data_IF_975182072281
#
_entry.id   IF_975182072281
#
_cell.length_a   1.000
_cell.length_b   1.000
_cell.length_c   1.000
_cell.angle_alpha   90.00
_cell.angle_beta   90.00
_cell.angle_gamma   90.00
#
_symmetry.space_group_name_H-M   'P 1'
#
loop_
_entity.id
_entity.type
_entity.pdbx_description
1 polymer ?
#
# COMPACT_ATOMS: atom_id res chain seq x y z
N UNK A 1 20.22 17.71 5.25
CA UNK A 1 19.05 18.08 5.48
C UNK A 1 17.89 17.35 4.22
N UNK A 2 18.02 16.09 4.41
CA UNK A 2 17.67 15.25 3.38
C UNK A 2 16.57 14.37 3.52
N UNK A 3 16.52 14.04 4.68
CA UNK A 3 16.01 12.51 5.32
C UNK A 3 14.21 12.68 5.14
N UNK A 4 13.82 14.07 4.93
CA UNK A 4 12.31 14.12 5.07
C UNK A 4 11.53 14.08 4.16
N UNK A 5 11.88 13.45 2.54
CA UNK A 5 10.99 13.22 1.60
C UNK A 5 11.65 12.03 1.53
N UNK A 6 10.21 11.02 1.71
CA UNK A 6 10.08 9.57 1.17
C UNK A 6 10.31 9.61 -0.28
N UNK A 7 11.21 8.65 -0.64
CA UNK A 7 11.73 8.41 -1.92
C UNK A 7 10.61 8.14 -2.76
N UNK A 8 10.52 8.25 -4.17
CA UNK A 8 9.42 7.90 -5.00
C UNK A 8 8.79 6.20 -4.37
N UNK A 9 9.78 5.51 -4.58
CA UNK A 9 9.39 4.42 -4.17
C UNK A 9 8.89 3.89 -2.72
N UNK A 10 9.39 4.77 -2.08
CA UNK A 10 8.59 4.65 -0.39
C UNK A 10 6.97 4.95 -0.71
N UNK A 11 6.75 6.64 -1.65
CA UNK A 11 5.59 6.76 -1.61
C UNK A 11 4.94 5.44 -2.18
N UNK A 12 5.16 4.70 -3.32
CA UNK A 12 4.32 3.45 -4.21
C UNK A 12 4.39 2.50 -2.90
N UNK A 13 4.97 1.98 -2.60
CA UNK A 13 4.80 0.74 -1.78
C UNK A 13 4.03 1.50 -0.21
N UNK A 14 3.79 2.77 0.49
CA UNK A 14 3.16 3.33 1.36
C UNK A 14 1.17 3.46 0.29
N UNK A 15 1.62 3.51 -0.83
CA UNK A 15 0.49 3.43 -1.83
C UNK A 15 -0.27 2.18 -2.02
N UNK A 16 0.72 0.91 -1.81
CA UNK A 16 0.35 -0.16 -2.44
C UNK A 16 0.01 -0.72 -0.60
N UNK A 17 0.06 0.03 0.29
CA UNK A 17 -0.15 -0.17 1.41
C UNK A 17 0.03 -0.85 2.82
N UNK A 18 1.68 -0.76 2.38
CA UNK A 18 2.62 -0.81 3.82
C UNK A 18 2.73 0.50 4.57
N UNK A 19 2.37 -0.27 5.95
CA UNK A 19 2.60 1.52 6.88
C UNK A 19 3.80 1.03 7.46
N UNK A 20 5.02 1.22 6.94
CA UNK A 20 6.37 1.44 7.56
C UNK A 20 6.78 2.58 7.50
N UNK A 21 8.30 2.66 8.49
CA UNK A 21 8.70 4.17 8.17
C UNK A 21 9.43 3.96 6.73
N UNK A 22 10.31 4.77 6.49
CA UNK A 22 11.13 4.73 4.74
C UNK A 22 12.45 4.20 4.94
N UNK A 23 12.96 4.18 6.08
CA UNK A 23 14.13 3.32 6.46
C UNK A 23 13.57 2.25 5.99
N UNK A 24 12.38 1.52 6.93
CA UNK A 24 11.73 0.11 6.72
C UNK A 24 11.69 -0.34 5.60
N UNK A 25 11.17 0.54 5.11
CA UNK A 25 10.64 0.29 3.45
C UNK A 25 11.48 0.32 2.30
N UNK A 26 12.60 0.85 2.88
CA UNK A 26 13.94 0.89 1.85
C UNK A 26 14.69 -0.61 1.92
N UNK A 27 14.80 -1.05 2.92
CA UNK A 27 15.39 -2.53 3.18
C UNK A 27 14.63 -3.24 3.15
N UNK A 28 12.91 -3.23 2.61
CA UNK A 28 12.07 -4.00 2.54
C UNK A 28 12.14 -4.44 0.75
N UNK A 29 12.48 -2.67 0.23
CA UNK A 29 12.27 -2.72 -1.06
C UNK A 29 12.51 -4.01 -2.30
N UNK A 30 13.65 -4.54 -2.04
CA UNK A 30 14.38 -5.47 -2.84
C UNK A 30 13.67 -6.38 -2.62
N UNK A 31 13.34 -7.46 -1.25
CA UNK A 31 12.61 -8.37 -0.93
C UNK A 31 11.17 -8.42 -1.54
N UNK A 32 10.40 -7.12 -1.43
CA UNK A 32 8.96 -6.95 -2.44
C UNK A 32 9.20 -7.05 -3.71
N UNK A 33 10.09 -7.19 -4.40
CA UNK A 33 10.43 -7.35 -5.88
C UNK A 33 10.29 -8.62 -6.19
N UNK A 34 10.62 -9.72 -5.55
CA UNK A 34 11.00 -11.11 -5.46
C UNK A 34 9.60 -11.80 -5.86
N UNK A 35 8.89 -11.58 -5.53
CA UNK A 35 7.65 -12.42 -6.31
C UNK A 35 6.34 -11.51 -7.50
N UNK A 36 6.73 -10.64 -7.93
CA UNK A 36 6.50 -10.08 -9.07
C UNK A 36 7.30 -10.36 -10.07
N UNK A 37 8.78 -10.31 -10.07
CA UNK A 37 9.87 -10.87 -10.88
C UNK A 37 9.95 -12.45 -11.19
N UNK A 38 9.58 -13.26 -10.08
CA UNK A 38 9.20 -14.86 -9.94
C UNK A 38 7.55 -14.55 -10.74
N UNK A 39 6.85 -14.21 -10.93
CA UNK A 39 5.59 -14.37 -11.42
C UNK A 39 5.83 -14.22 -12.93
N UNK A 40 6.59 -12.81 -13.10
CA UNK A 40 6.71 -11.90 -14.54
C UNK A 40 7.53 -13.15 -15.50
N UNK A 41 8.48 -13.81 -14.91
CA UNK A 41 9.21 -14.98 -16.12
C UNK A 41 8.87 -15.83 -16.08
N UNK A 42 7.59 -16.54 -15.09
CA UNK A 42 6.49 -17.31 -15.27
C UNK A 42 5.65 -17.54 -16.46
N UNK A 43 5.30 -16.44 -16.20
CA UNK A 43 3.93 -15.89 -17.32
C UNK A 43 4.95 -15.49 -18.91
N UNK A 44 6.51 -15.23 -18.63
CA UNK A 44 7.10 -15.01 -19.76
C UNK A 44 6.86 -16.12 -20.75
N UNK A 45 7.49 -17.18 -20.11
CA UNK A 45 7.30 -18.43 -20.33
C UNK A 45 6.14 -19.34 -21.09
N UNK A 46 4.99 -18.82 -20.18
CA UNK A 46 3.50 -19.54 -20.36
C UNK A 46 3.13 -18.83 -22.37
N UNK A 47 3.66 -17.39 -22.23
CA UNK A 47 3.35 -16.78 -23.09
C UNK A 47 4.48 -17.69 -24.37
N UNK A 48 5.41 -17.92 -24.30
CA UNK A 48 6.78 -17.98 -25.07
C UNK A 48 6.47 -19.70 -25.66
N UNK A 49 5.84 -20.54 -24.41
CA UNK A 49 5.46 -21.70 -25.30
C UNK A 49 4.05 -21.79 -25.59
N UNK A 50 3.21 -21.15 -25.66
CA UNK A 50 1.45 -20.95 -25.50
C UNK A 50 1.17 -21.77 -24.47
N UNK A 51 1.67 -22.30 -23.44
CA UNK A 51 1.18 -22.83 -22.54
C UNK A 51 -0.18 -22.85 -21.46
N UNK A 52 -0.81 -23.13 -21.60
CA UNK A 52 -1.94 -22.33 -20.80
C UNK A 52 -2.17 -22.75 -19.47
N UNK A 53 -1.81 -24.05 -19.11
CA UNK A 53 -1.26 -24.60 -17.71
C UNK A 53 -0.63 -23.89 -16.89
N UNK A 54 0.48 -23.08 -17.38
CA UNK A 54 1.13 -21.97 -16.60
C UNK A 54 0.31 -20.81 -16.30
N UNK A 55 -0.29 -19.95 -16.66
CA UNK A 55 -1.25 -18.91 -16.90
C UNK A 55 -2.23 -19.45 -16.06
N UNK A 56 -2.80 -20.58 -16.27
CA UNK A 56 -3.70 -20.96 -14.96
C UNK A 56 -3.13 -21.31 -13.32
N UNK A 57 -1.98 -21.62 -13.08
CA UNK A 57 -1.52 -21.38 -12.02
C UNK A 57 -0.99 -19.83 -11.86
N UNK A 58 -0.67 -19.36 -12.29
CA UNK A 58 -0.39 -17.81 -11.99
C UNK A 58 -1.44 -17.09 -11.70
N UNK A 59 -2.89 -17.40 -12.18
CA UNK A 59 -3.93 -17.02 -11.53
C UNK A 59 -4.26 -17.26 -10.56
N UNK A 60 -4.45 -18.68 -10.28
CA UNK A 60 -4.45 -19.36 -8.67
C UNK A 60 -3.37 -18.29 -8.19
N UNK A 61 -2.28 -18.79 -8.05
CA UNK A 61 -1.23 -17.92 -7.33
C UNK A 61 -1.66 -16.85 -6.69
N UNK A 62 -2.31 -15.49 -7.55
CA UNK A 62 -2.46 -14.40 -8.23
C UNK A 62 -3.78 -13.92 -7.19
N UNK A 63 -4.78 -15.21 -7.22
CA UNK A 63 -6.00 -14.55 -6.53
C UNK A 63 -5.61 -15.49 -5.31
N UNK A 64 -5.40 -16.13 -5.04
CA UNK A 64 -4.62 -16.71 -3.28
C UNK A 64 -4.85 -15.43 -1.97
N UNK A 65 -3.81 -14.52 -2.14
CA UNK A 65 -3.68 -13.29 -1.46
C UNK A 65 -4.68 -12.47 -1.19
N UNK A 66 -5.68 -12.56 -1.84
CA UNK A 66 -6.61 -11.91 -1.47
C UNK A 66 -7.60 -12.83 -0.01
N UNK A 67 -7.69 -13.94 -0.07
CA UNK A 67 -8.24 -14.74 1.40
C UNK A 67 -6.99 -14.75 2.23
N UNK A 68 -6.27 -14.91 1.94
CA UNK A 68 -5.28 -15.85 2.76
C UNK A 68 -3.40 -14.25 2.18
N UNK A 69 -3.91 -13.11 3.40
CA UNK A 69 -2.70 -12.11 3.15
C UNK A 69 -1.64 -12.25 3.38
N UNK A 70 -1.08 -13.59 4.32
CA UNK A 70 0.22 -14.44 4.55
C UNK A 70 0.88 -15.23 4.23
N UNK A 71 -0.35 -15.80 3.15
CA UNK A 71 0.10 -17.32 2.93
C UNK A 71 0.40 -17.00 0.96
N UNK A 72 0.90 -16.26 0.71
CA UNK A 72 1.46 -16.37 -0.63
C UNK A 72 2.37 -17.68 -1.04
N UNK A 73 2.40 -18.50 -1.39
CA UNK A 73 3.32 -19.59 -1.98
C UNK A 73 4.57 -18.95 -2.13
N UNK A 74 4.80 -18.02 -3.27
CA UNK A 74 5.97 -17.64 -3.48
C UNK A 74 6.77 -16.84 -2.33
N UNK A 75 6.11 -16.29 -1.62
CA UNK A 75 6.52 -15.20 -0.63
C UNK A 75 7.02 -15.97 0.63
N UNK A 76 6.15 -17.20 1.03
CA UNK A 76 6.47 -18.14 1.90
C UNK A 76 7.99 -19.14 1.15
N UNK A 77 7.99 -19.48 0.31
CA UNK A 77 9.58 -19.78 -0.09
C UNK A 77 10.44 -18.84 -0.05
N UNK A 78 9.89 -17.62 -0.25
CA UNK A 78 11.20 -16.77 0.01
C UNK A 78 11.52 -16.73 1.62
N UNK A 79 10.45 -16.66 2.58
CA UNK A 79 10.49 -16.17 3.40
C UNK A 79 11.63 -17.78 4.49
N UNK A 80 11.33 -18.84 3.94
CA UNK A 80 11.25 -20.25 4.39
C UNK A 80 12.60 -20.52 3.96
N UNK A 81 12.87 -20.13 2.68
CA UNK A 81 14.22 -20.95 1.88
C UNK A 81 14.69 -20.08 1.76
N UNK A 82 15.13 -19.03 0.74
CA UNK A 82 15.46 -18.39 0.31
C UNK A 82 16.39 -16.98 1.26
N UNK A 83 15.61 -16.66 1.91
CA UNK A 83 15.93 -15.64 3.31
C UNK A 83 16.77 -16.13 4.01
N UNK A 84 16.97 -17.05 4.75
CA UNK A 84 17.99 -17.74 5.12
C UNK A 84 19.10 -17.76 5.10
N UNK A 85 19.01 -18.46 3.52
CA UNK A 85 20.56 -18.10 2.67
C UNK A 85 21.14 -17.49 2.63
N UNK A 86 20.69 -16.02 2.88
CA UNK A 86 21.90 -14.74 2.68
C UNK A 86 21.62 -13.53 3.31
N UNK A 87 20.77 -14.18 4.54
CA UNK A 87 20.38 -13.28 5.90
C UNK A 87 19.44 -12.03 5.14
N UNK A 88 18.58 -12.17 4.47
CA UNK A 88 17.16 -11.19 4.14
C UNK A 88 16.18 -10.60 5.04
N UNK A 89 15.59 -9.98 4.25
CA UNK A 89 14.49 -8.81 5.35
C UNK A 89 13.67 -9.86 4.81
N UNK A 90 12.73 -9.84 6.37
CA UNK A 90 11.07 -10.73 6.35
C UNK A 90 10.09 -10.04 5.31
N UNK A 91 9.37 -10.59 4.29
CA UNK A 91 8.37 -10.07 4.09
C UNK A 91 7.35 -10.08 4.67
N UNK A 92 6.51 -8.87 4.50
CA UNK A 92 5.37 -8.93 6.07
C UNK A 92 4.23 -9.52 5.35
N UNK A 93 3.09 -9.76 5.29
CA UNK A 93 1.51 -9.73 4.84
C UNK A 93 1.03 -8.95 3.79
N UNK A 94 0.68 -9.57 2.58
CA UNK A 94 0.59 -8.53 2.06
C UNK A 94 -0.89 -7.47 2.39
N UNK A 95 -1.03 -6.15 2.39
CA UNK A 95 -1.84 -5.10 2.63
C UNK A 95 -3.09 -5.11 1.52
N UNK A 96 -4.25 -4.96 1.81
CA UNK A 96 -5.79 -4.76 1.15
C UNK A 96 -5.16 -4.55 -0.57
N UNK A 97 -4.67 -3.04 -1.05
CA UNK A 97 -4.53 -2.39 -2.09
C UNK A 97 -3.35 -3.37 -2.80
N UNK A 98 -2.60 -3.95 -2.41
CA UNK A 98 -2.03 -5.10 -3.19
C UNK A 98 -2.64 -6.54 -3.07
N UNK A 99 -3.50 -6.98 -2.22
CA UNK A 99 -3.93 -8.12 -2.06
C UNK A 99 -4.95 -7.77 -3.91
N UNK A 100 -5.95 -6.73 -3.64
CA UNK A 100 -6.41 -6.48 -5.04
C UNK A 100 -5.56 -6.19 -5.99
N UNK A 101 -4.37 -5.57 -5.90
CA UNK A 101 -4.02 -6.02 -7.52
C UNK A 101 -3.15 -6.87 -7.76
N UNK A 102 -2.99 -8.09 -7.03
CA UNK A 102 -2.81 -9.46 -7.45
C UNK A 102 -3.70 -10.13 -7.85
N UNK A 103 -4.64 -10.23 -7.12
CA UNK A 103 -6.31 -10.58 -7.98
C UNK A 103 -6.78 -10.30 -8.95
N UNK A 104 -6.17 -8.58 -9.21
CA UNK A 104 -6.46 -8.45 -10.92
C UNK A 104 -5.24 -8.78 -11.66
N UNK A 105 -4.36 -9.42 -11.37
CA UNK A 105 -2.99 -9.89 -11.93
C UNK A 105 -3.81 -10.95 -12.03
N UNK A 106 -3.87 -11.67 -11.32
CA UNK A 106 -4.64 -13.18 -11.16
C UNK A 106 -5.78 -13.57 -12.32
N UNK A 107 -6.67 -11.99 -12.52
CA UNK A 107 -7.91 -12.39 -13.27
C UNK A 107 -7.36 -12.13 -14.38
N UNK A 108 -6.21 -11.56 -15.17
CA UNK A 108 -5.47 -11.03 -16.33
C UNK A 108 -4.96 -12.59 -16.77
N UNK A 109 -4.33 -13.25 -16.06
CA UNK A 109 -3.52 -14.84 -16.16
C UNK A 109 -4.75 -15.40 -16.45
N UNK A 110 -5.94 -15.86 -15.85
CA UNK A 110 -7.25 -16.60 -16.39
C UNK A 110 -7.73 -16.05 -17.81
N UNK A 111 -7.49 -14.70 -17.95
CA UNK A 111 -7.75 -14.38 -19.49
C UNK A 111 -6.47 -15.21 -20.67
N UNK A 112 -5.67 -14.87 -20.36
CA UNK A 112 -4.80 -15.14 -21.04
C UNK A 112 -4.93 -16.84 -21.03
N UNK A 113 -5.08 -17.19 -20.01
CA UNK A 113 -5.08 -19.09 -20.62
C UNK A 113 -6.21 -19.62 -20.87
N UNK A 114 -7.06 -18.68 -20.58
CA UNK A 114 -8.75 -18.99 -22.04
C UNK A 114 -8.80 -18.29 -22.95
N UNK A 115 -8.22 -17.50 -23.56
CA UNK A 115 -7.86 -16.65 -24.91
C UNK A 115 -7.01 -17.85 -25.94
N UNK A 116 -5.87 -18.85 -24.44
CA UNK A 116 -5.03 -19.53 -25.49
C UNK A 116 -5.74 -20.99 -25.66
N UNK A 117 -6.85 -21.22 -25.05
CA UNK A 117 -8.03 -22.40 -24.89
C UNK A 117 -8.66 -22.31 -25.70
N UNK A 118 -9.02 -20.83 -26.07
CA UNK A 118 -9.95 -20.90 -27.17
C UNK A 118 -9.00 -20.48 -28.56
N UNK A 119 -7.70 -21.03 -28.84
CA UNK A 119 -7.79 -20.38 -29.78
C UNK A 119 -6.95 -19.32 -30.14
N UNK A 120 -7.79 -18.19 -29.62
CA UNK A 120 -7.44 -16.40 -29.86
C UNK A 120 -5.88 -16.31 -29.70
N UNK A 121 -4.88 -16.52 -30.07
CA UNK A 121 -3.45 -16.15 -29.61
C UNK A 121 -3.63 -14.71 -29.78
N UNK A 122 -3.74 -13.99 -30.91
CA UNK A 122 -4.06 -12.45 -30.79
C UNK A 122 -3.82 -11.65 -29.20
N UNK A 123 -5.14 -12.22 -28.55
CA UNK A 123 -5.88 -11.56 -27.68
C UNK A 123 -4.74 -12.31 -26.35
N UNK A 124 -4.30 -13.40 -25.96
CA UNK A 124 -3.35 -14.20 -25.29
C UNK A 124 -2.14 -12.86 -25.00
N UNK A 125 -1.82 -12.69 -26.49
CA UNK A 125 -0.14 -12.25 -26.09
C UNK A 125 -0.67 -10.62 -25.86
N UNK A 126 -2.28 -9.92 -26.47
CA UNK A 126 -2.58 -8.71 -25.68
C UNK A 126 -2.31 -8.50 -24.81
N UNK A 127 -2.88 -9.28 -23.76
CA UNK A 127 -3.43 -9.08 -22.36
C UNK A 127 -2.06 -9.50 -22.10
N UNK A 128 -1.03 -10.15 -22.15
CA UNK A 128 0.09 -10.54 -21.79
C UNK A 128 1.32 -9.89 -21.88
N UNK A 129 1.53 -9.02 -23.01
CA UNK A 129 2.23 -8.25 -23.08
C UNK A 129 1.96 -6.67 -22.43
N UNK A 130 0.38 -6.50 -21.80
CA UNK A 130 0.17 -5.60 -21.17
C UNK A 130 0.57 -5.86 -19.59
N UNK A 131 0.03 -7.02 -19.11
CA UNK A 131 0.78 -7.67 -17.92
C UNK A 131 2.00 -7.37 -17.47
N UNK A 132 2.79 -7.82 -18.57
CA UNK A 132 4.79 -7.81 -18.70
C UNK A 132 4.62 -6.22 -18.45
N UNK A 133 4.40 -5.52 -19.13
CA UNK A 133 4.35 -3.91 -18.79
C UNK A 133 4.25 -3.59 -17.63
N UNK A 134 2.78 -3.94 -16.73
CA UNK A 134 2.41 -3.34 -15.59
C UNK A 134 3.38 -3.83 -14.66
N UNK A 135 3.86 -5.21 -14.68
CA UNK A 135 4.94 -5.62 -14.04
C UNK A 135 5.94 -5.11 -13.51
N UNK A 136 6.57 -5.16 -15.09
CA UNK A 136 7.58 -4.17 -15.04
C UNK A 136 7.93 -2.43 -14.23
N UNK A 137 6.89 -1.95 -14.37
CA UNK A 137 6.54 -0.74 -13.97
C UNK A 137 6.85 -0.82 -12.50
N UNK A 138 6.02 -1.97 -11.83
CA UNK A 138 5.79 -2.36 -9.99
C UNK A 138 7.11 -3.14 -9.62
N UNK A 139 7.76 -3.66 -10.46
CA UNK A 139 9.25 -4.64 -9.99
C UNK A 139 10.38 -2.67 -10.43
N UNK A 140 10.25 -2.01 -11.11
CA UNK A 140 11.43 -1.07 -11.53
C UNK A 140 10.97 0.12 -10.51
N UNK A 141 9.63 0.42 -9.93
CA UNK A 141 9.41 1.89 -9.78
C UNK A 141 8.92 1.32 -7.89
N UNK A 142 8.32 0.24 -8.09
CA UNK A 142 7.08 0.01 -6.92
C UNK A 142 5.61 0.71 -7.05
N UNK A 143 5.39 1.52 -8.45
CA UNK A 143 4.27 1.72 -8.76
C UNK A 143 3.55 0.69 -8.94
N UNK A 144 2.03 0.58 -8.83
CA UNK A 144 0.98 -0.41 -9.02
C UNK A 144 0.22 0.40 -9.57
N UNK A 145 0.30 0.34 -10.77
CA UNK A 145 -1.57 0.80 -11.50
C UNK A 145 -2.78 0.83 -10.60
N UNK A 146 -3.07 -0.73 -10.54
CA UNK A 146 -4.15 -1.66 -9.80
C UNK A 146 -4.46 -0.82 -8.26
N UNK A 147 -3.12 -0.62 -7.38
CA UNK A 147 -3.39 0.38 -5.94
C UNK A 147 -4.05 1.21 -6.21
N UNK A 148 -3.15 1.99 -7.43
CA UNK A 148 -3.85 3.35 -7.56
C UNK A 148 -5.23 3.76 -8.23
N UNK A 149 -5.42 2.47 -9.13
CA UNK A 149 -6.96 2.68 -9.41
C UNK A 149 -8.07 2.39 -7.90
N UNK A 150 -7.72 1.50 -7.20
CA UNK A 150 -8.14 1.15 -5.89
C UNK A 150 -8.24 2.74 -5.29
N UNK A 151 -7.85 3.30 -4.91
CA UNK A 151 -8.00 4.61 -5.26
C UNK A 151 -8.56 5.82 -5.52
N UNK A 152 -8.39 5.95 -6.87
CA UNK A 152 -9.63 6.72 -7.79
C UNK A 152 -10.78 6.22 -7.29
N UNK A 153 -11.00 4.48 -7.50
CA UNK A 153 -12.33 4.13 -7.32
C UNK A 153 -13.07 4.78 -5.82
N UNK A 154 -12.15 3.92 -4.38
CA UNK A 154 -12.56 4.85 -3.36
C UNK A 154 -13.05 6.35 -3.67
N UNK A 155 -12.16 7.02 -4.09
CA UNK A 155 -12.07 8.92 -4.28
C UNK A 155 -14.00 8.64 -5.13
N UNK A 156 -14.10 8.27 -5.87
CA UNK A 156 -15.10 8.04 -6.83
C UNK A 156 -16.92 7.82 -6.53
N UNK A 157 -16.28 6.76 -5.14
CA UNK A 157 -17.86 5.75 -4.37
C UNK A 157 -17.96 7.11 -3.34
N UNK A 158 -16.95 8.37 -2.93
CA UNK A 158 -17.24 8.88 -1.65
C UNK A 158 -16.88 8.02 -0.51
N UNK A 159 -16.51 7.21 -0.36
CA UNK A 159 -15.61 6.15 0.69
C UNK A 159 -14.10 6.90 0.89
N UNK A 160 -13.41 7.61 0.44
CA UNK A 160 -12.42 8.34 0.88
C UNK A 160 -12.51 9.06 1.65
N UNK A 161 -11.79 9.31 2.58
CA UNK A 161 -11.91 10.44 4.11
C UNK A 161 -11.71 12.04 3.28
N UNK A 162 -12.18 12.93 3.29
CA UNK A 162 -11.31 13.80 2.45
C UNK A 162 -11.33 14.50 3.78
N UNK A 163 -9.52 15.40 3.14
CA UNK A 163 -9.11 16.63 4.08
C UNK A 163 -9.76 17.53 4.48
N UNK A 164 -9.28 17.90 5.89
CA UNK A 164 -10.22 19.22 6.39
C UNK A 164 -9.30 20.19 5.84
N UNK A 165 -9.52 21.51 5.13
CA UNK A 165 -9.42 22.45 4.93
C UNK A 165 -8.18 23.23 5.88
N UNK A 166 -7.04 23.82 5.63
CA UNK A 166 -6.02 24.43 6.59
C UNK A 166 -6.39 25.43 7.41
N UNK A 167 -7.45 26.24 7.16
CA UNK A 167 -8.02 27.30 7.72
C UNK A 167 -9.03 26.59 8.90
N UNK A 168 -9.69 25.68 8.43
CA UNK A 168 -10.87 24.96 9.70
C UNK A 168 -9.83 24.33 10.16
N UNK A 169 -8.97 23.63 10.20
CA UNK A 169 -7.69 23.24 11.15
C UNK A 169 -7.25 23.79 12.14
N UNK A 170 -7.13 25.22 11.68
CA UNK A 170 -6.41 26.11 12.45
C UNK A 170 -7.39 26.35 13.19
N UNK A 171 -8.49 26.48 13.24
CA UNK A 171 -9.76 26.83 14.16
C UNK A 171 -9.77 25.83 14.92
N UNK A 172 -9.68 24.63 14.41
CA UNK A 172 -9.94 23.32 15.86
C UNK A 172 -8.80 23.19 16.49
N UNK A 173 -7.31 23.30 16.20
CA UNK A 173 -6.53 23.65 16.73
C UNK A 173 -6.45 25.07 17.71
N UNK A 174 -6.79 26.07 17.63
CA UNK A 174 -7.11 26.91 18.01
C UNK A 174 -8.22 26.46 19.99
N UNK A 175 -9.15 25.68 18.81
CA UNK A 175 -10.10 25.67 20.05
C UNK A 175 -9.87 24.42 21.21
N UNK A 176 -8.47 23.57 20.73
CA UNK A 176 -7.64 22.77 21.74
C UNK A 176 -8.44 21.67 21.01
N UNK A 177 -8.53 21.14 19.71
CA UNK A 177 -8.20 19.71 19.37
C UNK A 177 -6.92 19.45 19.28
N UNK A 178 -6.43 17.97 19.64
CA UNK A 178 -5.27 16.97 19.60
C UNK A 178 -4.89 16.83 18.40
N UNK A 179 -3.73 17.25 18.05
CA UNK A 179 -2.81 17.01 16.69
C UNK A 179 -2.21 15.46 17.18
N UNK A 180 -2.56 14.77 16.09
CA UNK A 180 -2.09 13.49 16.01
C UNK A 180 -0.84 12.69 15.33
N UNK A 181 -0.01 12.40 15.55
CA UNK A 181 1.02 11.94 14.54
C UNK A 181 0.81 10.32 14.01
N UNK A 182 0.47 9.58 13.11
CA UNK A 182 0.14 8.62 12.95
C UNK A 182 1.19 7.27 12.15
N UNK A 183 2.47 8.70 12.11
CA UNK A 183 3.91 7.60 11.91
C UNK A 183 4.59 7.04 12.87
N UNK A 184 5.41 6.32 12.23
CA UNK A 184 6.46 5.15 13.22
C UNK A 184 6.80 6.34 14.37
N UNK A 185 7.40 5.72 15.52
CA UNK A 185 8.01 6.27 16.39
C UNK A 185 9.13 7.24 16.36
N UNK A 186 10.27 6.56 15.42
CA UNK A 186 11.28 6.67 14.27
C UNK A 186 11.08 8.18 13.46
N UNK A 187 10.25 7.59 12.78
CA UNK A 187 9.70 9.39 11.93
C UNK A 187 9.40 10.86 12.97
N UNK A 188 8.30 10.52 13.85
CA UNK A 188 7.93 11.31 14.67
C UNK A 188 9.63 11.87 15.32
N UNK A 189 10.56 11.03 16.00
CA UNK A 189 11.63 11.48 16.91
C UNK A 189 12.67 12.41 15.76
N UNK A 190 12.49 12.42 14.06
CA UNK A 190 13.48 12.99 13.35
C UNK A 190 12.63 14.56 12.99
N UNK A 191 11.37 14.02 12.50
CA UNK A 191 10.85 15.72 12.34
C UNK A 191 9.25 15.43 12.83
N UNK A 192 8.53 16.25 13.13
CA UNK A 192 7.24 16.56 13.43
C UNK A 192 6.68 17.67 13.58
N UNK A 193 5.25 17.88 13.58
CA UNK A 193 4.23 19.20 13.60
C UNK A 193 4.39 19.58 15.29
N UNK A 194 5.06 20.86 15.82
CA UNK A 194 4.93 21.21 17.41
C UNK A 194 3.25 20.56 17.80
N UNK A 195 3.71 19.89 19.24
CA UNK A 195 2.04 20.25 19.80
C UNK A 195 1.84 19.00 19.77
N UNK A 196 2.17 18.37 18.62
CA UNK A 196 1.66 16.88 18.28
C UNK A 196 2.15 15.51 18.98
N UNK A 197 0.80 14.65 19.43
CA UNK A 197 1.32 13.54 19.99
C UNK A 197 1.23 12.33 18.86
N UNK A 198 2.70 11.67 18.97
CA UNK A 198 2.61 10.19 18.35
C UNK A 198 1.98 9.15 18.67
N UNK A 199 0.73 8.54 18.04
CA UNK A 199 -0.11 7.29 18.26
C UNK A 199 0.21 6.67 16.82
N UNK A 200 1.15 6.12 16.35
CA UNK A 200 1.66 5.04 15.37
C UNK A 200 0.04 4.41 14.39
N UNK A 201 -0.15 4.26 13.28
CA UNK A 201 -1.33 3.70 13.36
C UNK A 201 -1.69 1.61 13.47
N UNK A 202 -0.92 1.74 14.25
CA UNK A 202 -0.92 0.15 14.19
C UNK A 202 -1.79 -0.26 14.98
N UNK A 203 -1.49 0.89 16.51
CA UNK A 203 -2.03 0.77 17.79
C UNK A 203 -3.04 2.12 18.09
N UNK A 204 -3.99 2.78 16.72
CA UNK A 204 -4.19 3.72 16.90
C UNK A 204 -5.59 4.10 17.69
N UNK A 205 -6.14 2.74 18.03
CA UNK A 205 -7.45 2.74 18.31
C UNK A 205 -7.20 2.73 20.39
N UNK A 206 -6.39 1.88 20.53
CA UNK A 206 -6.12 1.91 22.17
C UNK A 206 -5.11 2.48 22.29
N UNK A 207 -4.43 3.09 21.38
CA UNK A 207 -3.42 4.36 21.99
C UNK A 207 -4.52 5.95 21.82
N UNK A 208 -5.24 5.86 21.09
CA UNK A 208 -6.19 7.45 21.14
C UNK A 208 -7.66 6.96 22.04
N UNK A 209 -7.90 5.85 22.86
CA UNK A 209 -8.78 5.23 24.29
C UNK A 209 -9.27 6.35 25.05
N UNK A 210 -7.67 7.10 25.42
CA UNK A 210 -8.11 8.61 25.98
C UNK A 210 -9.08 9.61 26.19
N UNK A 211 -9.00 9.78 24.83
CA UNK A 211 -8.85 11.14 23.73
C UNK A 211 -10.56 10.69 22.83
N UNK A 212 -11.45 9.57 22.96
CA UNK A 212 -12.31 8.89 22.55
C UNK A 212 -13.26 10.55 22.18
N UNK A 213 -13.59 11.20 23.26
CA UNK A 213 -14.07 12.42 23.65
C UNK A 213 -13.66 13.86 22.96
N UNK A 214 -12.59 13.93 22.74
CA UNK A 214 -12.03 15.06 22.29
C UNK A 214 -11.83 15.16 20.65
N UNK A 215 -11.45 16.28 20.38
CA UNK A 215 -11.50 16.46 18.80
C UNK A 215 -10.16 15.89 18.14
N UNK A 216 -10.02 15.27 17.34
CA UNK A 216 -8.90 14.48 17.21
C UNK A 216 -8.35 15.26 15.34
N UNK A 217 -7.22 16.05 15.64
CA UNK A 217 -6.83 15.45 13.85
C UNK A 217 -5.33 14.86 13.49
N UNK A 218 -5.36 14.30 12.57
CA UNK A 218 -4.78 13.27 11.94
C UNK A 218 -3.83 13.53 11.25
N UNK A 219 -2.58 13.48 11.25
CA UNK A 219 -1.85 13.51 9.79
C UNK A 219 -0.80 12.75 9.95
N UNK A 220 -0.27 12.26 8.74
CA UNK A 220 1.17 11.32 8.47
C UNK A 220 2.14 12.17 7.63
N UNK A 221 3.08 11.38 6.83
CA UNK A 221 3.57 12.17 5.48
C UNK A 221 3.02 12.37 4.44
N UNK A 222 2.41 11.18 4.04
CA UNK A 222 1.45 11.21 2.64
C UNK A 222 0.27 11.60 2.32
N UNK A 223 -0.28 11.62 3.50
CA UNK A 223 -1.83 11.36 4.33
C UNK A 223 -2.92 9.79 4.24
N UNK A 224 -1.87 9.19 3.44
CA UNK A 224 -2.52 7.27 3.54
C UNK A 224 -2.77 6.69 4.98
N UNK A 225 -2.05 7.17 5.84
CA UNK A 225 -1.63 6.80 7.34
C UNK A 225 -2.96 7.44 8.03
N UNK A 226 -3.04 8.61 7.57
CA UNK A 226 -3.82 9.12 8.67
C UNK A 226 -5.35 9.19 8.25
N UNK A 227 -5.53 8.71 6.53
CA UNK A 227 -6.75 8.60 6.14
C UNK A 227 -7.41 7.62 6.47
N UNK A 228 -6.48 5.78 6.73
CA UNK A 228 -6.79 4.92 7.15
C UNK A 228 -7.03 4.80 8.72
N UNK A 229 -6.20 5.62 9.86
CA UNK A 229 -6.20 5.83 11.06
C UNK A 229 -7.78 6.30 11.60
N UNK A 230 -8.60 7.37 10.67
CA UNK A 230 -9.57 7.97 10.76
C UNK A 230 -10.87 7.01 10.17
N UNK A 231 -10.63 6.46 9.40
CA UNK A 231 -11.21 5.05 9.24
C UNK A 231 -11.38 4.34 10.35
N UNK A 232 -10.13 3.91 10.82
CA UNK A 232 -10.60 2.78 11.81
C UNK A 232 -11.23 3.50 13.06
N UNK A 233 -11.01 4.70 13.34
CA UNK A 233 -11.17 5.35 14.63
C UNK A 233 -12.85 5.41 14.84
N UNK A 234 -13.03 6.24 13.47
CA UNK A 234 -14.36 5.85 13.12
C UNK A 234 -15.34 4.88 13.41
N UNK A 235 -15.21 3.14 12.79
CA UNK A 235 -15.60 2.16 12.98
C UNK A 235 -15.54 1.82 14.78
N UNK A 236 -14.66 2.32 14.94
CA UNK A 236 -14.96 2.08 16.99
C UNK A 236 -15.56 3.12 17.67
N UNK A 237 -16.30 4.41 16.87
CA UNK A 237 -17.24 5.00 17.47
C UNK A 237 -16.81 6.52 17.98
N UNK A 238 -15.39 6.61 17.29
CA UNK A 238 -14.93 8.22 17.71
C UNK A 238 -15.61 8.79 17.03
N UNK A 239 -16.43 9.95 17.55
CA UNK A 239 -17.05 11.03 16.62
C UNK A 239 -16.50 12.48 15.91
N UNK A 240 -15.59 12.98 16.77
CA UNK A 240 -14.87 14.47 16.63
C UNK A 240 -13.58 13.69 15.93
N UNK A 241 -13.51 13.03 14.63
CA UNK A 241 -11.97 12.61 13.78
C UNK A 241 -11.86 13.61 12.57
N UNK A 242 -10.72 14.28 12.82
CA UNK A 242 -10.77 15.43 10.83
C UNK A 242 -9.07 14.78 10.95
N UNK A 243 -9.17 14.04 9.27
CA UNK A 243 -8.41 13.73 8.27
C UNK A 243 -7.35 14.86 7.93
N UNK A 244 -6.09 15.29 8.25
CA UNK A 244 -5.45 16.59 8.21
C UNK A 244 -4.15 15.69 7.23
N UNK A 245 -4.34 14.72 6.94
CA UNK A 245 -3.37 14.52 5.69
C UNK A 245 -1.75 14.74 5.47
N UNK A 246 -1.44 15.34 4.94
CA UNK A 246 0.14 14.76 4.20
C UNK A 246 1.13 15.81 4.97
N UNK A 247 1.50 15.53 5.79
CA UNK A 247 2.47 16.85 6.75
C UNK A 247 3.19 18.03 5.73
N UNK A 248 3.49 17.30 4.52
CA UNK A 248 4.13 18.36 3.72
C UNK A 248 3.16 19.81 3.41
N UNK A 249 2.20 19.67 3.26
CA UNK A 249 0.95 20.53 3.31
C UNK A 249 0.88 21.34 4.25
N UNK A 250 1.06 21.17 5.44
CA UNK A 250 1.28 21.92 6.77
C UNK A 250 2.47 22.59 7.01
N UNK A 251 3.49 22.01 6.74
CA UNK A 251 5.05 22.66 6.95
C UNK A 251 5.11 24.06 5.63
N UNK A 252 4.47 23.72 4.12
CA UNK A 252 4.53 24.96 3.36
C UNK A 252 4.24 25.55 3.70
N UNK A 253 2.71 25.85 4.72
CA UNK A 253 2.52 27.45 4.90
C UNK A 253 2.69 27.62 6.32
N UNK A 254 4.20 27.63 6.47
CA UNK A 254 4.71 28.25 7.62
C UNK A 254 5.15 29.89 7.15
N UNK A 255 4.31 30.54 6.84
CA UNK A 255 4.41 31.82 6.26
C UNK A 255 3.16 32.58 6.52
#
# INVERSE_FOLDING_TARGET
MDEVRAGSSARALIQQGYDYSPGRLRELSWALRFTPLVCMAAALVGLATREPAIHFALAALGMLPFWMPAAHPVDRFYNHVLRPLWRGVKLPPNPLPRRIACFMGGATNLGIALAFVAGNVPLAYLLGGMLVVLQLIVITTHFCVASWMYEIFLRALGLWVPTVPLAEARELLAAGAELIDVREPDEFAGNHLPGSRNVPLAGVVDGLADSRDRTLLLYCVSGMRSQRAVRRLRREGFEQIHNLGAMEKMQGDRG
#
